data_IF_466721058624
#
_entry.id   IF_466721058624
#
_cell.length_a   1.000
_cell.length_b   1.000
_cell.length_c   1.000
_cell.angle_alpha   90.00
_cell.angle_beta   90.00
_cell.angle_gamma   90.00
#
_symmetry.space_group_name_H-M   'P 1'
#
loop_
_entity.id
_entity.type
_entity.pdbx_description
1 polymer ?
#
# COMPACT_ATOMS: atom_id res chain seq x y z
N UNK A 1 -16.92 28.41 -17.05
CA UNK A 1 -15.94 28.93 -16.56
C UNK A 1 -15.78 27.21 -15.92
N UNK A 2 -15.11 26.75 -16.32
CA UNK A 2 -14.38 25.40 -15.85
C UNK A 2 -13.26 24.42 -15.59
N UNK A 3 -14.31 24.28 -14.54
CA UNK A 3 -13.32 23.13 -13.47
C UNK A 3 -12.99 21.99 -14.07
N UNK A 4 -12.68 21.44 -15.37
CA UNK A 4 -12.16 20.53 -15.98
C UNK A 4 -10.70 20.28 -16.11
N UNK A 5 -10.13 20.69 -15.51
CA UNK A 5 -8.24 21.12 -15.81
C UNK A 5 -7.19 20.67 -14.95
N UNK A 6 -8.05 20.29 -13.50
CA UNK A 6 -7.37 19.44 -12.52
C UNK A 6 -6.78 18.12 -13.00
N UNK A 7 -7.41 17.37 -13.45
CA UNK A 7 -6.53 15.80 -14.10
C UNK A 7 -5.43 16.26 -15.16
N UNK A 8 -3.93 16.73 -14.42
CA UNK A 8 -3.15 17.10 -15.15
C UNK A 8 -2.77 15.47 -14.63
N UNK A 9 -2.76 14.65 -16.02
CA UNK A 9 -1.66 13.54 -15.93
C UNK A 9 -0.76 12.90 -14.57
N UNK A 10 -1.52 12.15 -13.98
CA UNK A 10 -0.96 11.10 -13.04
C UNK A 10 0.51 10.69 -13.60
N UNK A 11 1.30 11.20 -13.66
CA UNK A 11 2.72 10.96 -14.16
C UNK A 11 2.97 9.31 -14.34
N UNK A 12 3.53 9.29 -14.83
CA UNK A 12 4.37 7.18 -14.92
C UNK A 12 4.64 7.28 -13.53
N UNK A 13 4.83 6.50 -12.79
CA UNK A 13 4.89 6.01 -11.70
C UNK A 13 6.41 5.78 -11.55
N UNK A 14 7.14 6.64 -10.67
CA UNK A 14 8.35 6.39 -10.85
C UNK A 14 8.87 4.88 -10.48
N UNK A 15 9.94 4.34 -10.83
CA UNK A 15 10.58 3.04 -10.71
C UNK A 15 10.57 2.76 -9.00
N UNK A 16 10.57 3.52 -8.30
CA UNK A 16 10.74 3.45 -6.62
C UNK A 16 9.06 3.89 -6.17
N UNK A 17 8.21 4.10 -6.71
CA UNK A 17 6.62 4.03 -6.86
C UNK A 17 6.21 2.90 -6.93
N UNK A 18 6.35 2.49 -7.72
CA UNK A 18 6.11 1.08 -8.87
C UNK A 18 6.51 -0.50 -7.77
N UNK A 19 8.15 -0.18 -7.11
CA UNK A 19 8.84 -0.92 -5.98
C UNK A 19 7.53 -1.16 -5.03
N UNK A 20 7.68 -0.15 -4.50
CA UNK A 20 6.87 0.13 -3.37
C UNK A 20 4.98 -0.65 -3.86
N UNK A 21 4.52 -0.18 -4.57
CA UNK A 21 3.17 -1.16 -4.99
C UNK A 21 3.54 -2.32 -5.03
N UNK A 22 4.66 -2.94 -6.09
CA UNK A 22 4.88 -4.45 -6.29
C UNK A 22 5.37 -4.98 -4.65
N UNK A 23 6.22 -4.88 -3.67
CA UNK A 23 6.24 -4.82 -2.37
C UNK A 23 4.82 -5.15 -1.89
N UNK A 24 3.83 -4.07 -1.54
CA UNK A 24 2.65 -3.99 -0.76
C UNK A 24 1.86 -5.63 -1.74
N UNK A 25 1.71 -5.50 -2.81
CA UNK A 25 1.21 -6.55 -3.09
C UNK A 25 1.43 -7.64 -2.85
N UNK A 26 3.01 -8.31 -3.15
CA UNK A 26 3.57 -9.43 -2.48
C UNK A 26 3.36 -9.41 -1.07
N UNK A 27 3.72 -8.73 0.09
CA UNK A 27 3.00 -8.62 1.24
C UNK A 27 2.13 -9.00 1.59
N UNK A 28 0.91 -8.43 1.23
CA UNK A 28 -0.38 -8.90 0.96
C UNK A 28 -1.10 -10.23 0.82
N UNK A 29 -0.26 -10.45 -0.15
CA UNK A 29 -0.43 -11.97 -0.94
C UNK A 29 0.18 -12.87 0.07
N UNK A 30 0.74 -12.99 0.81
CA UNK A 30 1.77 -13.06 1.69
C UNK A 30 0.92 -13.83 2.90
N UNK A 31 0.40 -12.21 3.61
CA UNK A 31 -0.25 -11.88 4.59
C UNK A 31 -1.81 -12.86 4.57
N UNK A 32 -2.52 -12.74 3.35
CA UNK A 32 -3.80 -14.02 2.62
C UNK A 32 -3.49 -15.15 3.21
N UNK A 33 -2.46 -15.90 1.80
CA UNK A 33 -1.93 -17.02 2.22
C UNK A 33 -1.70 -17.53 4.16
N UNK A 34 -1.15 -16.71 5.13
CA UNK A 34 -1.35 -17.48 6.11
C UNK A 34 -2.45 -18.19 6.77
N UNK A 35 -2.32 -18.96 7.29
CA UNK A 35 -2.86 -19.86 8.65
C UNK A 35 -3.45 -19.08 9.45
N UNK A 36 -4.30 -18.46 9.18
CA UNK A 36 -4.72 -17.12 10.14
C UNK A 36 -5.28 -18.37 11.92
N UNK A 37 -5.42 -19.59 11.46
CA UNK A 37 -6.04 -19.84 12.66
C UNK A 37 -4.94 -21.02 13.30
N UNK A 38 -4.02 -21.17 12.80
CA UNK A 38 -3.00 -21.71 13.29
C UNK A 38 -1.71 -20.71 14.29
N UNK A 39 -1.83 -19.14 14.01
CA UNK A 39 -0.61 -18.37 14.18
C UNK A 39 -0.90 -18.62 15.73
N UNK A 40 -0.26 -17.78 16.61
CA UNK A 40 -0.08 -17.51 18.28
C UNK A 40 -0.59 -16.43 18.33
N UNK A 41 -1.25 -15.96 19.27
CA UNK A 41 -1.77 -14.70 19.66
C UNK A 41 -0.54 -13.32 19.23
N UNK A 42 0.57 -14.04 19.68
CA UNK A 42 1.48 -12.88 18.99
C UNK A 42 2.08 -12.89 17.59
N UNK A 43 1.52 -13.83 16.96
CA UNK A 43 1.71 -14.15 15.57
C UNK A 43 0.62 -13.16 14.55
N UNK A 44 -0.44 -13.14 15.49
CA UNK A 44 -2.33 -12.01 15.04
C UNK A 44 -1.17 -10.38 14.91
N UNK A 45 -0.93 -10.29 16.24
CA UNK A 45 -0.62 -8.80 16.61
C UNK A 45 0.22 -8.35 15.66
N UNK A 46 1.49 -9.31 15.32
CA UNK A 46 2.49 -9.52 14.33
C UNK A 46 2.24 -9.11 12.71
N UNK A 47 0.60 -10.12 12.44
CA UNK A 47 0.51 -9.50 11.15
C UNK A 47 -0.57 -8.46 11.26
N UNK A 48 -1.02 -8.25 12.31
CA UNK A 48 -1.61 -6.95 12.37
C UNK A 48 -0.74 -5.61 12.11
N UNK A 49 0.12 -5.48 13.09
CA UNK A 49 1.25 -4.35 12.44
C UNK A 49 1.69 -4.42 11.39
N UNK A 50 1.83 -5.67 10.70
CA UNK A 50 2.37 -5.43 9.50
C UNK A 50 1.70 -4.96 8.39
N UNK A 51 0.32 -5.16 8.35
CA UNK A 51 -1.14 -4.82 7.62
C UNK A 51 -0.84 -3.23 7.79
N UNK A 52 -0.99 -3.11 8.81
CA UNK A 52 -1.57 -1.65 9.12
C UNK A 52 -0.18 -0.97 8.28
N UNK A 53 1.44 -1.12 8.85
CA UNK A 53 2.53 -0.34 8.15
C UNK A 53 2.89 -0.45 6.79
N UNK A 54 1.77 -1.49 5.81
CA UNK A 54 1.74 -1.73 5.03
C UNK A 54 0.47 -0.39 4.09
N UNK A 55 -0.53 -0.46 4.94
CA UNK A 55 -1.87 0.60 4.38
C UNK A 55 -1.11 1.93 4.65
N UNK A 56 -0.38 2.11 6.12
CA UNK A 56 -0.09 3.68 6.15
C UNK A 56 0.76 3.86 4.98
N UNK A 57 2.09 2.71 4.69
CA UNK A 57 2.92 3.18 3.13
C UNK A 57 2.43 3.08 1.99
N UNK A 58 1.35 2.64 1.76
CA UNK A 58 0.08 2.79 0.48
C UNK A 58 -0.71 4.12 0.36
N UNK A 59 -0.65 4.65 1.48
CA UNK A 59 -1.71 5.90 1.90
C UNK A 59 -0.25 7.16 1.67
N UNK A 60 0.89 7.26 1.96
CA UNK A 60 2.05 7.81 1.56
C UNK A 60 2.00 8.19 0.59
N UNK A 61 2.08 6.88 -0.14
CA UNK A 61 2.68 7.14 -1.64
C UNK A 61 1.30 7.51 -2.61
N UNK A 62 -0.10 7.56 -1.80
CA UNK A 62 -1.20 8.09 -2.52
C UNK A 62 -0.37 9.68 -2.66
N UNK A 63 -0.61 10.08 -1.60
CA UNK A 63 -0.25 11.20 -1.31
C UNK A 63 0.83 11.88 -2.21
N UNK A 64 2.26 11.29 -2.06
CA UNK A 64 2.95 11.71 -3.01
C UNK A 64 2.81 11.78 -4.15
N UNK A 65 2.01 10.84 -5.13
CA UNK A 65 1.67 10.32 -6.44
C UNK A 65 0.10 11.95 -6.47
N UNK A 66 -0.31 12.24 -5.29
CA UNK A 66 -1.27 13.09 -5.59
C UNK A 66 -0.70 14.51 -5.66
N UNK A 67 0.77 14.56 -5.22
CA UNK A 67 1.24 16.31 -4.67
C UNK A 67 1.03 16.60 -3.52
N UNK A 68 0.07 16.08 -2.93
CA UNK A 68 -0.28 16.82 -1.69
C UNK A 68 0.84 16.74 -0.28
#
# INVERSE_FOLDING_TARGET
MTDEQSRETLGALTDVQRSRIDFARRDLDYARSEDLAQLPTAGHILMIERLRTRLDDILQLIDEVAGE
#
